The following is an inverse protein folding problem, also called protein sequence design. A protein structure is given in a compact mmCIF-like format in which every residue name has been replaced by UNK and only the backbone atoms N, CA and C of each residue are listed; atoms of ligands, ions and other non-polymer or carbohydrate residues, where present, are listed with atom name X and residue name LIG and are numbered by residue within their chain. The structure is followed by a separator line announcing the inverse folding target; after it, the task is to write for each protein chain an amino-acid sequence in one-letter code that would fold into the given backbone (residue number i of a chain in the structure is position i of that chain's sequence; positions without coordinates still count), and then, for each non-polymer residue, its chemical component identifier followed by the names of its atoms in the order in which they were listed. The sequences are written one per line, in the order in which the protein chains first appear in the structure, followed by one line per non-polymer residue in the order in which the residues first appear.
data_IF_320746339803
#
_entry.id   IF_320746339803
#
_cell.length_a   1.000
_cell.length_b   1.000
_cell.length_c   1.000
_cell.angle_alpha   90.00
_cell.angle_beta   90.00
_cell.angle_gamma   90.00
#
_symmetry.space_group_name_H-M   'P 1'
#
loop_
_entity.id
_entity.type
_entity.pdbx_description
1 polymer ?
#
# COMPACT_ATOMS: atom_id res chain seq x y z
N UNK A 1 35.56 -33.37 -1.26
CA UNK A 1 34.77 -32.19 -1.15
C UNK A 1 34.71 -31.85 0.16
N UNK A 2 34.86 -32.61 1.13
CA UNK A 2 35.20 -32.39 2.69
C UNK A 2 36.45 -32.00 3.38
N UNK A 3 37.63 -31.75 2.71
CA UNK A 3 38.82 -31.10 3.08
C UNK A 3 38.92 -29.49 2.64
N UNK A 4 38.24 -29.41 1.71
CA UNK A 4 37.96 -27.76 0.85
C UNK A 4 36.75 -27.05 1.67
N UNK A 5 35.79 -27.86 2.20
CA UNK A 5 35.18 -27.26 3.39
C UNK A 5 35.68 -26.55 4.52
N UNK A 6 35.97 -27.79 5.37
CA UNK A 6 37.19 -27.55 6.45
C UNK A 6 38.37 -26.93 6.47
N UNK A 7 39.29 -26.65 5.68
CA UNK A 7 40.01 -25.37 5.39
C UNK A 7 39.45 -24.05 5.22
N UNK A 8 37.85 -23.87 4.98
CA UNK A 8 37.53 -22.73 4.95
C UNK A 8 36.69 -22.28 6.24
N UNK A 9 36.15 -23.17 6.94
CA UNK A 9 35.56 -23.55 8.64
C UNK A 9 36.59 -22.67 9.02
N UNK A 10 37.97 -23.15 9.46
CA UNK A 10 39.43 -22.90 9.90
C UNK A 10 39.89 -21.59 9.81
N UNK A 11 39.33 -20.73 8.87
CA UNK A 11 40.27 -19.50 8.61
C UNK A 11 38.94 -17.83 8.67
N UNK A 12 38.07 -18.18 9.35
CA UNK A 12 36.78 -17.34 9.69
C UNK A 12 36.97 -17.42 11.03
N UNK A 13 36.84 -16.00 11.35
CA UNK A 13 36.86 -15.53 13.01
C UNK A 13 35.24 -15.64 13.20
N UNK A 14 35.70 -16.95 14.59
CA UNK A 14 33.81 -17.42 14.86
C UNK A 14 32.99 -15.95 14.80
N UNK A 15 33.33 -14.52 15.60
CA UNK A 15 32.71 -13.56 15.80
C UNK A 15 32.53 -12.75 14.77
N UNK A 16 32.86 -12.79 13.79
CA UNK A 16 32.52 -12.38 12.12
C UNK A 16 31.39 -12.99 11.68
N UNK A 17 31.45 -14.34 11.66
CA UNK A 17 30.50 -15.64 11.29
C UNK A 17 29.10 -15.47 11.93
N UNK A 18 29.23 -15.10 13.36
CA UNK A 18 28.32 -14.94 14.12
C UNK A 18 27.36 -14.12 13.48
N UNK A 19 28.12 -12.48 13.39
CA UNK A 19 27.84 -10.81 12.80
C UNK A 19 27.37 -11.30 11.57
N UNK A 20 27.22 -12.12 10.52
CA UNK A 20 26.99 -12.41 9.54
C UNK A 20 25.37 -12.95 9.76
N UNK A 21 25.34 -14.34 10.55
CA UNK A 21 24.67 -15.09 10.79
C UNK A 21 23.11 -14.29 11.38
N UNK A 22 24.10 -13.17 12.08
CA UNK A 22 22.76 -12.67 12.82
C UNK A 22 22.54 -11.68 12.06
N UNK A 23 22.82 -10.99 11.20
CA UNK A 23 22.28 -9.69 9.90
C UNK A 23 21.74 -10.60 9.22
N UNK A 24 21.75 -12.11 8.58
CA UNK A 24 21.04 -12.79 7.70
C UNK A 24 20.03 -12.63 8.06
N UNK A 25 19.71 -13.34 9.61
CA UNK A 25 18.42 -13.47 10.33
C UNK A 25 17.57 -12.46 10.38
N UNK A 26 18.12 -11.47 10.42
CA UNK A 26 17.51 -9.97 10.85
C UNK A 26 16.85 -9.38 9.22
N UNK A 27 17.86 -9.82 8.26
CA UNK A 27 17.10 -9.27 6.98
C UNK A 27 16.18 -10.09 6.66
N UNK A 28 15.66 -11.09 6.99
CA UNK A 28 15.00 -12.18 6.53
C UNK A 28 13.35 -11.64 7.34
N UNK A 29 13.73 -11.10 8.47
CA UNK A 29 12.54 -10.99 8.97
C UNK A 29 11.96 -9.69 8.50
N UNK A 30 12.66 -8.74 8.19
CA UNK A 30 12.08 -7.57 7.39
C UNK A 30 11.16 -7.58 6.07
N UNK A 31 10.34 -7.16 6.03
CA UNK A 31 9.52 -7.06 4.52
C UNK A 31 9.27 -5.98 4.11
N UNK A 32 9.63 -4.83 4.85
CA UNK A 32 9.04 -3.38 4.28
C UNK A 32 10.74 -3.25 3.30
N UNK A 33 10.33 -3.17 2.14
CA UNK A 33 11.88 -2.85 1.46
C UNK A 33 12.74 -1.21 1.72
N UNK A 34 12.46 -0.16 2.56
CA UNK A 34 13.09 0.61 2.58
C UNK A 34 13.36 0.73 4.16
N UNK A 35 13.33 -0.31 4.74
CA UNK A 35 13.80 -0.61 6.25
C UNK A 35 14.59 -1.71 5.69
N UNK A 36 14.46 -2.45 4.82
CA UNK A 36 15.76 -3.43 4.93
C UNK A 36 16.91 -2.97 3.68
N UNK A 37 16.59 -2.31 3.03
CA UNK A 37 18.13 -0.79 2.47
C UNK A 37 18.73 -0.56 3.64
N UNK A 38 18.22 -0.10 4.53
CA UNK A 38 18.76 0.76 5.37
C UNK A 38 20.00 0.05 6.60
N UNK A 39 19.04 -1.41 6.85
CA UNK A 39 19.54 -2.74 7.70
C UNK A 39 20.98 -2.67 6.92
N UNK A 40 20.30 -3.34 5.74
CA UNK A 40 21.50 -3.47 4.61
C UNK A 40 22.85 -2.72 4.43
N UNK A 41 22.76 -1.53 4.34
CA UNK A 41 23.72 -0.47 4.51
C UNK A 41 24.36 -0.48 5.80
N UNK A 42 23.49 -0.32 7.12
CA UNK A 42 24.22 -0.21 8.02
C UNK A 42 25.19 -1.54 8.60
N UNK A 43 24.72 -2.76 8.41
CA UNK A 43 25.09 -3.84 8.53
C UNK A 43 26.81 -4.27 7.64
N UNK A 44 26.52 -3.71 6.41
CA UNK A 44 27.27 -3.50 5.59
C UNK A 44 28.69 -2.51 5.62
N UNK A 45 28.48 -1.32 6.55
CA UNK A 45 29.84 -0.51 6.99
C UNK A 45 30.24 -1.06 8.47
N UNK A 46 29.07 -1.64 8.98
CA UNK A 46 30.19 -1.92 10.20
C UNK A 46 30.34 -3.53 10.16
N UNK A 47 30.05 -4.30 8.99
CA UNK A 47 31.30 -5.97 8.97
C UNK A 47 32.88 -5.32 8.47
N UNK A 48 32.52 -4.14 7.39
CA UNK A 48 33.27 -3.78 6.32
C UNK A 48 34.42 -2.60 7.39
N UNK A 49 33.95 -2.03 8.43
CA UNK A 49 34.20 -1.17 9.03
C UNK A 49 34.48 0.54 7.94
N UNK A 50 33.86 0.73 7.49
CA UNK A 50 33.55 1.88 6.28
C UNK A 50 32.54 2.79 6.58
N UNK A 51 33.33 3.65 5.96
CA UNK A 51 32.14 5.10 6.37
C UNK A 51 30.50 5.34 5.58
N UNK A 52 30.63 4.57 4.43
CA UNK A 52 29.46 4.43 4.11
C UNK A 52 28.94 3.40 3.00
N UNK A 53 27.99 2.95 3.03
CA UNK A 53 27.50 1.99 2.42
C UNK A 53 26.24 2.40 1.34
N UNK A 54 25.88 2.39 0.22
CA UNK A 54 24.70 2.65 -0.70
C UNK A 54 24.53 1.33 -1.07
N UNK A 55 22.98 1.35 -1.38
CA UNK A 55 22.04 -0.17 -2.02
C UNK A 55 21.45 0.74 -3.22
N UNK A 56 22.14 0.07 -4.49
CA UNK A 56 21.68 1.06 -5.70
C UNK A 56 20.45 -0.39 -6.25
N UNK A 57 19.29 -0.07 -6.38
CA UNK A 57 18.25 -1.39 -7.14
C UNK A 57 18.31 -0.96 -8.28
N UNK A 58 17.98 -1.98 -9.48
CA UNK A 58 18.13 -1.78 -10.59
C UNK A 58 16.23 -1.36 -11.23
N UNK A 59 16.26 -0.86 -11.61
CA UNK A 59 14.93 0.03 -12.56
C UNK A 59 14.79 -0.70 -13.61
N UNK A 60 14.27 -2.01 -14.12
CA UNK A 60 14.62 -2.86 -15.45
C UNK A 60 13.61 -2.13 -16.77
N UNK A 61 12.57 -1.18 -15.91
CA UNK A 61 11.73 -0.62 -16.87
C UNK A 61 12.01 0.45 -17.56
N UNK A 62 12.99 1.55 -16.72
CA UNK A 62 13.67 2.53 -17.12
C UNK A 62 15.38 2.16 -17.13
N UNK A 63 15.98 1.22 -16.98
CA UNK A 63 17.03 0.68 -17.18
C UNK A 63 18.13 1.73 -16.53
N UNK A 64 17.66 1.99 -15.56
CA UNK A 64 18.15 3.08 -14.20
C UNK A 64 18.42 2.38 -13.05
N UNK A 65 19.67 2.52 -12.17
CA UNK A 65 19.95 2.41 -11.01
C UNK A 65 19.11 3.33 -10.07
N UNK A 66 18.87 3.23 -8.61
CA UNK A 66 18.41 4.00 -8.37
C UNK A 66 18.37 3.47 -6.65
N UNK A 67 18.52 4.58 -5.79
CA UNK A 67 18.63 4.80 -4.68
C UNK A 67 17.38 5.38 -3.69
N UNK A 68 17.23 5.10 -2.75
CA UNK A 68 16.14 5.98 -1.68
C UNK A 68 17.17 5.84 -0.55
N UNK A 69 17.71 4.63 -0.13
CA UNK A 69 18.68 5.26 0.87
C UNK A 69 20.27 5.60 0.80
N UNK A 70 20.50 6.58 0.89
CA UNK A 70 21.96 7.18 1.20
C UNK A 70 22.44 7.41 2.25
N UNK A 71 23.03 6.72 2.95
CA UNK A 71 23.37 7.01 4.43
C UNK A 71 23.99 8.94 4.14
N UNK A 72 23.60 9.44 4.69
CA UNK A 72 23.76 11.33 4.77
C UNK A 72 23.20 12.01 4.41
N UNK A 73 21.62 11.59 4.08
CA UNK A 73 20.65 13.01 3.64
C UNK A 73 20.45 13.38 2.40
N UNK A 74 21.05 12.67 1.60
CA UNK A 74 20.68 12.57 -0.11
C UNK A 74 19.53 12.23 -0.52
N UNK A 75 18.66 13.07 -0.89
CA UNK A 75 17.64 12.33 -1.86
C UNK A 75 17.90 11.49 -2.36
N UNK A 76 16.65 10.96 -3.56
CA UNK A 76 16.79 9.57 -4.32
C UNK A 76 17.50 10.04 -5.41
N UNK A 77 18.76 9.33 -5.34
CA UNK A 77 19.73 9.07 -6.39
C UNK A 77 19.17 7.98 -7.79
N UNK A 78 18.95 8.58 -8.76
CA UNK A 78 18.60 8.20 -10.39
C UNK A 78 20.04 8.24 -10.95
N UNK A 79 20.18 7.16 -12.26
CA UNK A 79 21.49 7.32 -13.03
C UNK A 79 21.40 6.25 -13.71
N UNK A 80 21.20 6.85 -14.99
CA UNK A 80 21.18 4.97 -16.06
C UNK A 80 22.35 3.96 -16.17
N UNK A 81 22.12 2.73 -16.07
CA UNK A 81 22.71 1.52 -15.98
C UNK A 81 23.85 1.60 -16.81
N UNK A 82 25.03 1.36 -16.97
CA UNK A 82 26.35 1.25 -17.62
C UNK A 82 27.15 2.94 -17.20
N UNK A 83 26.15 3.77 -16.40
CA UNK A 83 26.73 5.11 -15.88
C UNK A 83 27.97 4.79 -14.69
N UNK A 84 28.88 5.43 -14.81
CA UNK A 84 29.77 5.62 -13.39
C UNK A 84 30.25 3.96 -13.21
N UNK A 85 30.99 3.39 -11.68
CA UNK A 85 31.12 2.28 -11.38
C UNK A 85 29.89 1.90 -11.04
N UNK A 86 28.99 2.08 -10.48
CA UNK A 86 27.69 1.26 -9.89
C UNK A 86 27.10 0.97 -11.16
N UNK A 87 27.15 1.71 -11.71
CA UNK A 87 26.42 1.17 -13.22
C UNK A 87 27.13 0.12 -14.30
N UNK A 88 28.43 0.47 -14.39
CA UNK A 88 29.16 -0.78 -14.65
C UNK A 88 28.89 -2.10 -14.22
N UNK A 89 29.36 -2.31 -12.61
CA UNK A 89 29.00 -3.43 -12.20
C UNK A 89 27.39 -3.82 -12.44
N UNK A 90 26.27 -2.81 -12.53
CA UNK A 90 25.43 -3.41 -12.64
C UNK A 90 25.36 -4.22 -14.26
N UNK A 91 25.79 -3.61 -15.10
CA UNK A 91 25.87 -3.86 -16.53
C UNK A 91 26.55 -5.13 -16.66
N UNK A 92 27.76 -5.74 -16.17
CA UNK A 92 28.59 -6.82 -16.25
C UNK A 92 28.63 -7.78 -15.32
N UNK A 93 28.00 -7.03 -13.99
CA UNK A 93 28.05 -8.32 -12.93
C UNK A 93 29.48 -8.58 -12.66
N UNK A 94 30.43 -7.77 -12.44
CA UNK A 94 31.51 -8.25 -12.19
C UNK A 94 31.98 -6.82 -10.72
N UNK A 95 32.31 -7.64 -9.95
CA UNK A 95 32.90 -6.68 -8.53
C UNK A 95 34.29 -5.86 -9.24
N UNK A 96 34.12 -4.60 -8.71
CA UNK A 96 34.72 -3.31 -8.68
C UNK A 96 35.39 -2.93 -7.65
N UNK A 97 36.66 -3.00 -7.07
CA UNK A 97 37.69 -3.07 -6.05
C UNK A 97 38.54 -1.58 -6.71
N UNK A 98 38.49 -0.52 -5.80
CA UNK A 98 39.18 0.51 -6.48
C UNK A 98 40.12 1.31 -5.02
N UNK A 99 41.48 1.17 -5.12
CA UNK A 99 42.06 2.27 -4.14
C UNK A 99 41.96 3.49 -3.91
N UNK A 100 42.05 3.99 -4.92
CA UNK A 100 41.77 5.47 -5.38
C UNK A 100 41.13 5.65 -6.18
N UNK A 101 39.53 6.27 -5.32
CA UNK A 101 38.32 6.81 -6.33
C UNK A 101 38.97 7.90 -7.41
N UNK A 102 39.55 9.08 -7.20
CA UNK A 102 39.98 9.72 -7.90
C UNK A 102 40.78 9.41 -8.79
N UNK A 103 41.80 8.33 -8.95
CA UNK A 103 42.70 8.04 -10.07
C UNK A 103 41.29 6.95 -11.12
N UNK A 104 40.34 6.72 -10.65
CA UNK A 104 39.15 5.92 -12.05
C UNK A 104 38.57 6.95 -12.40
N UNK A 105 38.97 7.03 -14.12
CA UNK A 105 38.06 8.03 -14.74
C UNK A 105 36.34 7.53 -14.72
N UNK A 106 36.34 6.26 -14.40
CA UNK A 106 34.65 6.03 -14.04
C UNK A 106 34.18 6.83 -13.09
N UNK A 107 34.88 7.21 -11.93
CA UNK A 107 34.54 7.55 -10.79
C UNK A 107 33.48 8.96 -11.09
N UNK A 108 32.73 8.74 -10.62
CA UNK A 108 31.43 10.09 -10.46
C UNK A 108 31.70 11.19 -9.49
N UNK A 109 32.59 12.23 -9.43
CA UNK A 109 32.87 13.45 -9.06
C UNK A 109 31.96 14.52 -8.53
N UNK A 110 30.67 14.26 -9.83
CA UNK A 110 29.69 15.03 -9.17
C UNK A 110 29.19 14.56 -7.55
N UNK A 111 28.97 13.23 -7.28
CA UNK A 111 27.90 13.02 -6.11
C UNK A 111 28.95 13.43 -4.98
N UNK A 112 30.55 13.38 -4.99
CA UNK A 112 31.40 14.47 -3.47
C UNK A 112 31.41 15.62 -3.66
N UNK A 113 31.07 16.39 -4.88
CA UNK A 113 30.88 17.88 -4.99
C UNK A 113 29.46 18.38 -4.26
N UNK A 114 28.53 17.63 -4.48
CA UNK A 114 27.19 18.16 -4.44
C UNK A 114 27.27 17.69 -2.48
N UNK A 115 27.61 16.73 -2.17
CA UNK A 115 27.48 16.21 -0.79
C UNK A 115 28.60 16.66 0.07
N UNK A 116 29.47 17.39 -0.59
CA UNK A 116 30.93 17.63 0.52
C UNK A 116 31.81 16.35 0.95
N UNK A 117 31.57 15.16 0.44
CA UNK A 117 31.93 14.09 0.79
C UNK A 117 33.32 13.95 -0.16
N UNK A 118 34.14 13.31 0.47
CA UNK A 118 35.50 12.70 0.01
C UNK A 118 35.16 11.32 -0.42
N UNK A 119 35.26 10.69 -1.37
CA UNK A 119 35.77 9.19 -1.68
C UNK A 119 37.25 9.10 -1.74
N UNK A 120 37.64 8.46 -0.93
CA UNK A 120 39.12 7.78 -1.03
C UNK A 120 39.09 6.28 -1.97
N UNK A 121 38.40 5.20 -1.11
CA UNK A 121 38.61 3.93 -1.54
C UNK A 121 36.91 3.37 -1.62
N UNK A 122 36.80 2.46 -2.72
CA UNK A 122 35.55 1.76 -2.45
C UNK A 122 35.15 0.32 -3.31
N UNK A 123 34.42 -0.14 -3.08
CA UNK A 123 34.22 -1.46 -3.25
C UNK A 123 33.01 -1.34 -3.96
N UNK A 124 32.47 -1.98 -5.25
CA UNK A 124 30.99 -2.22 -5.70
C UNK A 124 30.94 -3.52 -6.03
N UNK A 125 29.36 -3.76 -5.31
CA UNK A 125 29.48 -5.52 -5.53
C UNK A 125 28.27 -5.75 -5.93
N UNK A 126 27.55 -6.76 -7.04
CA UNK A 126 26.14 -6.91 -7.51
C UNK A 126 25.66 -7.83 -6.72
N UNK A 127 24.17 -7.23 -6.39
CA UNK A 127 23.32 -8.13 -5.84
C UNK A 127 22.50 -8.78 -7.32
N UNK A 128 22.35 -10.42 -7.06
CA UNK A 128 22.24 -11.38 -8.21
C UNK A 128 21.11 -11.77 -7.44
N UNK A 129 19.99 -11.90 -8.38
CA UNK A 129 18.97 -12.61 -8.11
C UNK A 129 18.61 -14.10 -8.24
N UNK A 130 17.73 -14.48 -7.86
CA UNK A 130 17.61 -16.10 -7.78
C UNK A 130 17.65 -16.67 -9.87
N UNK A 131 17.61 -15.79 -10.66
CA UNK A 131 17.44 -16.22 -11.95
C UNK A 131 18.69 -15.87 -12.56
N UNK A 132 20.14 -14.96 -11.65
CA UNK A 132 21.45 -15.07 -12.37
C UNK A 132 21.06 -13.09 -12.71
N UNK A 133 20.41 -13.02 -12.78
CA UNK A 133 20.69 -11.43 -12.77
C UNK A 133 20.67 -10.72 -11.94
N UNK A 134 21.53 -9.55 -12.09
CA UNK A 134 21.99 -8.08 -11.45
C UNK A 134 20.47 -7.80 -11.25
N UNK A 135 19.71 -7.42 -9.78
CA UNK A 135 18.92 -6.92 -9.42
C UNK A 135 18.97 -5.68 -8.36
N UNK A 136 20.52 -5.69 -8.30
CA UNK A 136 21.06 -4.26 -7.73
C UNK A 136 22.56 -4.65 -7.62
N UNK A 137 22.82 -3.19 -6.67
CA UNK A 137 24.65 -3.13 -6.56
C UNK A 137 24.89 -2.45 -5.23
N UNK A 138 25.85 -3.02 -4.35
CA UNK A 138 26.35 -2.94 -3.17
C UNK A 138 27.24 -1.45 -3.78
N UNK A 139 27.33 -0.65 -3.04
CA UNK A 139 28.90 0.53 -3.31
C UNK A 139 29.24 0.84 -1.61
N UNK A 140 30.12 0.89 -1.30
CA UNK A 140 30.92 0.78 0.09
C UNK A 140 31.87 1.48 0.03
N UNK A 141 32.01 2.63 0.86
CA UNK A 141 32.82 3.72 0.37
C UNK A 141 33.98 4.36 1.77
N UNK A 142 34.76 3.89 1.81
CA UNK A 142 35.93 4.63 2.68
C UNK A 142 36.17 3.77 3.77
N UNK A 143 36.79 2.14 3.24
CA UNK A 143 37.01 1.94 4.65
C UNK A 143 38.13 2.29 5.25
N UNK A 144 37.87 2.37 7.12
CA UNK A 144 38.61 3.25 8.15
C UNK A 144 40.19 2.40 7.90
N UNK A 145 40.70 1.23 7.45
CA UNK A 145 42.32 0.88 7.61
C UNK A 145 42.23 0.55 6.28
N UNK A 146 43.39 1.47 5.46
CA UNK A 146 43.81 1.08 3.73
C UNK A 146 42.42 0.69 2.86
N UNK A 147 42.99 0.53 1.54
CA UNK A 147 42.09 -0.24 0.76
C UNK A 147 41.05 -1.50 1.09
N UNK A 148 40.13 -1.86 0.67
CA UNK A 148 39.52 -3.00 0.15
C UNK A 148 40.64 -4.39 0.20
N UNK A 149 40.11 -5.03 0.81
CA UNK A 149 41.06 -6.88 0.25
C UNK A 149 40.10 -7.80 -0.26
N UNK A 150 40.52 -8.67 -0.55
CA UNK A 150 40.09 -9.90 -0.97
C UNK A 150 39.24 -10.13 0.58
N UNK A 151 39.74 -10.32 1.44
CA UNK A 151 38.62 -10.76 2.02
C UNK A 151 37.56 -10.47 2.76
N UNK A 152 37.57 -8.75 2.05
CA UNK A 152 36.63 -8.22 2.39
C UNK A 152 35.42 -8.07 1.07
N UNK A 153 35.58 -8.54 0.05
CA UNK A 153 35.21 -8.75 -1.07
C UNK A 153 34.85 -10.23 -0.88
N UNK A 154 34.74 -11.69 -0.53
CA UNK A 154 34.23 -12.71 0.07
C UNK A 154 33.32 -12.08 1.29
N UNK A 155 33.57 -11.51 2.35
CA UNK A 155 32.83 -11.48 3.26
C UNK A 155 31.68 -10.67 2.47
N UNK A 156 31.14 -9.22 1.77
CA UNK A 156 30.41 -9.08 0.91
C UNK A 156 29.97 -9.45 0.03
N UNK A 157 30.70 -10.98 -0.76
CA UNK A 157 29.68 -11.69 -1.05
C UNK A 157 28.73 -12.44 -0.77
N UNK A 158 29.08 -12.64 0.59
CA UNK A 158 28.16 -13.74 1.44
C UNK A 158 26.94 -12.67 2.25
N UNK A 159 27.28 -11.70 2.37
CA UNK A 159 25.94 -10.56 2.45
C UNK A 159 25.48 -10.28 1.78
N UNK A 160 26.50 -9.92 0.13
CA UNK A 160 25.05 -9.39 -1.19
C UNK A 160 24.22 -10.72 -1.52
N UNK A 161 24.33 -12.02 -1.25
CA UNK A 161 24.00 -13.23 -2.15
C UNK A 161 22.45 -12.79 -0.89
N UNK A 162 22.52 -13.16 0.24
CA UNK A 162 21.59 -12.96 1.08
C UNK A 162 20.69 -11.74 1.68
N UNK A 163 20.98 -10.62 0.98
CA UNK A 163 20.41 -9.12 0.75
C UNK A 163 19.81 -9.51 -0.56
N UNK A 164 20.06 -10.11 -1.58
CA UNK A 164 19.70 -10.23 -2.98
C UNK A 164 18.18 -11.21 -2.92
N UNK A 165 17.97 -11.95 -2.05
CA UNK A 165 16.95 -12.94 -1.62
C UNK A 165 15.95 -12.17 -0.95
N UNK A 166 16.96 -11.35 0.24
CA UNK A 166 15.65 -10.68 0.77
C UNK A 166 15.26 -9.88 0.30
N UNK A 167 15.87 -8.79 -0.37
CA UNK A 167 15.40 -7.60 -1.67
C UNK A 167 14.57 -8.34 -2.33
N UNK A 168 14.63 -9.28 -3.37
CA UNK A 168 13.83 -9.98 -4.07
C UNK A 168 12.52 -10.17 -3.57
N UNK A 169 12.41 -11.01 -2.42
CA UNK A 169 11.14 -11.45 -1.67
C UNK A 169 10.70 -10.03 -0.92
N UNK A 170 11.10 -9.29 -0.46
CA UNK A 170 10.63 -7.67 -0.43
C UNK A 170 9.68 -7.56 -1.34
N UNK A 171 10.51 -6.89 -2.67
CA UNK A 171 9.41 -6.50 -4.04
C UNK A 171 9.06 -7.28 -4.48
N UNK A 172 8.96 -9.15 -4.19
CA UNK A 172 7.63 -9.90 -4.76
C UNK A 172 6.57 -9.44 -3.68
N UNK A 173 6.62 -9.54 -2.73
CA UNK A 173 5.73 -9.16 -1.48
C UNK A 173 5.20 -7.54 -1.68
N UNK A 174 5.96 -6.79 -2.04
CA UNK A 174 5.15 -5.08 -2.17
C UNK A 174 4.71 -5.21 -3.79
N UNK A 175 5.05 -6.06 -4.48
CA UNK A 175 4.47 -6.35 -6.25
C UNK A 175 2.81 -7.02 -5.58
N UNK A 176 2.99 -8.14 -5.08
CA UNK A 176 1.55 -8.40 -4.78
C UNK A 176 0.45 -7.92 -4.01
N UNK A 177 0.86 -6.94 -3.23
CA UNK A 177 0.16 -6.34 -2.38
C UNK A 177 -0.45 -5.48 -3.13
N UNK A 178 0.34 -5.10 -4.42
CA UNK A 178 0.02 -3.65 -4.98
C UNK A 178 -1.16 -4.29 -5.73
N UNK A 179 -0.68 -5.26 -6.73
CA UNK A 179 -1.37 -6.26 -7.50
C UNK A 179 -2.91 -6.73 -7.09
N UNK A 180 -2.60 -6.62 -5.42
CA UNK A 180 -4.28 -7.42 -4.81
C UNK A 180 -5.36 -6.17 -4.83
N UNK A 181 -4.45 -4.90 -4.33
CA UNK A 181 -5.58 -3.64 -3.74
C UNK A 181 -5.80 -3.13 -4.97
N UNK A 182 -5.18 -3.19 -6.30
CA UNK A 182 -5.45 -2.84 -7.68
C UNK A 182 -6.62 -3.87 -7.94
N UNK A 183 -6.66 -4.84 -8.11
CA UNK A 183 -7.80 -5.76 -8.26
C UNK A 183 -9.13 -5.46 -7.41
N UNK A 184 -8.68 -5.36 -5.90
CA UNK A 184 -10.13 -5.00 -4.62
C UNK A 184 -10.81 -3.30 -5.26
N UNK A 185 -9.64 -2.58 -5.49
CA UNK A 185 -10.11 -1.44 -6.57
C UNK A 185 -10.88 -1.55 -8.03
N UNK A 186 -10.54 -2.08 -8.35
CA UNK A 186 -11.40 -2.27 -9.79
C UNK A 186 -12.53 -3.12 -9.42
N UNK A 187 -12.82 -3.93 -8.60
CA UNK A 187 -14.18 -4.62 -8.14
C UNK A 187 -14.93 -3.31 -8.17
N UNK A 188 -14.57 -2.47 -7.19
CA UNK A 188 -15.42 -1.32 -6.04
C UNK A 188 -15.84 -0.47 -8.05
N UNK A 189 -14.67 0.18 -8.25
CA UNK A 189 -15.04 0.87 -9.67
C UNK A 189 -15.87 0.22 -10.45
N UNK A 190 -16.16 -1.07 -10.26
CA UNK A 190 -16.98 -1.66 -11.60
C UNK A 190 -18.24 -1.63 -11.04
N UNK A 191 -18.58 -1.86 -9.64
CA UNK A 191 -20.02 -1.57 -9.24
C UNK A 191 -20.41 -0.29 -9.16
N UNK A 192 -19.28 1.01 -8.80
CA UNK A 192 -19.93 2.13 -8.48
C UNK A 192 -20.22 2.79 -9.95
N UNK A 193 -19.45 2.19 -10.86
CA UNK A 193 -19.69 2.35 -12.60
C UNK A 193 -21.48 2.24 -13.04
N UNK A 194 -22.02 0.14 -12.47
CA UNK A 194 -23.29 0.13 -12.74
C UNK A 194 -24.08 1.11 -12.03
N UNK A 195 -24.01 1.60 -10.62
CA UNK A 195 -25.13 2.31 -9.73
C UNK A 195 -24.92 3.43 -10.31
N UNK A 196 -25.09 4.42 -10.87
CA UNK A 196 -24.82 5.67 -11.48
C UNK A 196 -25.57 6.68 -10.29
N UNK A 197 -26.03 6.04 -9.22
CA UNK A 197 -26.40 6.90 -8.40
C UNK A 197 -25.40 6.99 -7.55
N UNK A 198 -23.92 6.21 -7.30
CA UNK A 198 -23.11 5.96 -6.43
C UNK A 198 -21.55 5.94 -7.00
N UNK A 199 -21.60 7.11 -8.12
CA UNK A 199 -20.18 7.27 -8.43
C UNK A 199 -18.85 7.62 -7.21
N UNK A 200 -18.23 6.86 -7.06
CA UNK A 200 -17.03 7.24 -5.70
C UNK A 200 -17.85 6.80 -4.90
N UNK A 201 -18.99 6.72 -4.59
CA UNK A 201 -19.59 5.89 -2.77
C UNK A 201 -18.43 5.35 -2.32
N UNK A 202 -18.56 4.26 -2.75
CA UNK A 202 -17.43 3.04 -2.42
C UNK A 202 -16.04 3.68 -1.89
N UNK A 203 -15.31 4.40 -2.45
CA UNK A 203 -14.22 5.02 -2.12
C UNK A 203 -14.50 6.36 -0.97
N UNK A 204 -15.38 6.78 -0.94
CA UNK A 204 -15.76 7.76 0.24
C UNK A 204 -16.39 7.46 1.44
N UNK A 205 -16.93 6.40 1.09
CA UNK A 205 -17.39 5.08 2.74
C UNK A 205 -16.40 4.67 3.17
N UNK A 206 -15.37 4.15 1.91
CA UNK A 206 -14.06 3.45 2.71
C UNK A 206 -12.91 4.92 3.64
N UNK A 207 -12.76 6.22 3.41
CA UNK A 207 -12.25 7.13 3.55
C UNK A 207 -12.74 7.52 4.72
N UNK A 208 -14.00 7.72 4.73
CA UNK A 208 -15.01 7.63 6.10
C UNK A 208 -14.96 6.51 7.24
N UNK A 209 -14.81 5.63 6.89
CA UNK A 209 -14.41 4.31 7.79
C UNK A 209 -13.42 4.14 8.22
N UNK A 210 -12.44 4.65 7.60
CA UNK A 210 -10.48 4.42 8.17
C UNK A 210 -10.83 5.82 8.86
N UNK A 211 -10.91 6.97 8.59
CA UNK A 211 -11.30 7.83 9.72
C UNK A 211 -11.90 7.55 11.07
N UNK A 212 -13.25 7.28 11.05
CA UNK A 212 -14.06 6.48 12.04
C UNK A 212 -13.50 5.62 13.14
N UNK A 213 -12.81 4.33 12.00
CA UNK A 213 -11.93 3.34 12.87
C UNK A 213 -10.66 3.82 13.59
N UNK A 214 -9.89 4.64 13.44
CA UNK A 214 -9.03 5.84 13.69
C UNK A 214 -8.81 6.26 14.94
N UNK A 215 -10.79 6.89 15.01
CA UNK A 215 -10.94 7.21 15.95
C UNK A 215 -11.53 6.55 17.08
N UNK A 216 -11.43 5.32 16.56
CA UNK A 216 -11.88 4.15 17.75
C UNK A 216 -10.75 3.19 18.13
N UNK A 217 -9.43 3.97 17.68
CA UNK A 217 -8.11 3.37 18.35
C UNK A 217 -7.91 2.03 17.27
N UNK A 218 -8.00 1.88 16.24
CA UNK A 218 -7.89 1.11 15.71
C UNK A 218 -6.28 1.67 14.53
N UNK A 219 -5.74 0.29 14.19
CA UNK A 219 -4.40 0.66 13.45
C UNK A 219 -3.91 -0.39 12.95
N UNK A 220 -3.03 -0.33 11.72
CA UNK A 220 -2.24 -1.42 10.97
C UNK A 220 -3.40 -2.40 10.67
N UNK A 221 -3.23 -3.86 10.55
CA UNK A 221 -4.43 -4.79 10.18
C UNK A 221 -5.91 -4.65 9.92
N UNK A 222 -5.98 -4.08 11.31
CA UNK A 222 -7.80 -4.05 11.43
C UNK A 222 -7.99 -2.69 10.67
N UNK A 223 -7.62 -1.44 9.95
CA UNK A 223 -7.82 -0.38 9.34
C UNK A 223 -7.83 -1.11 7.88
N UNK A 224 -6.48 -1.83 7.94
CA UNK A 224 -6.53 -2.25 6.30
C UNK A 224 -7.86 -3.05 5.91
N UNK A 225 -8.16 -4.14 6.87
CA UNK A 225 -9.16 -5.00 7.04
C UNK A 225 -10.72 -3.93 6.46
N UNK A 226 -11.15 -2.87 7.37
CA UNK A 226 -11.82 -2.30 7.53
C UNK A 226 -11.84 -1.65 5.82
N UNK A 227 -11.12 -0.95 5.67
CA UNK A 227 -10.68 -0.33 4.39
C UNK A 227 -11.95 -1.39 2.96
N UNK A 228 -10.80 -2.74 2.79
CA UNK A 228 -11.14 -3.58 1.97
C UNK A 228 -12.54 -3.84 2.00
N UNK A 229 -13.21 -3.91 3.28
CA UNK A 229 -14.78 -3.97 3.36
C UNK A 229 -15.30 -2.95 3.40
N UNK A 230 -15.27 -1.80 3.48
CA UNK A 230 -15.77 -0.99 3.22
C UNK A 230 -15.76 -0.58 1.49
N UNK A 231 -14.73 -0.78 0.95
CA UNK A 231 -14.44 -0.28 -0.26
C UNK A 231 -15.65 -1.58 -1.09
N UNK A 232 -15.74 -2.96 -0.49
CA UNK A 232 -16.38 -3.92 -1.56
C UNK A 232 -17.84 -4.04 -0.68
N UNK A 233 -18.35 -3.15 0.19
CA UNK A 233 -19.52 -3.86 0.85
C UNK A 233 -20.91 -3.53 0.41
N UNK A 234 -20.77 -3.43 -1.19
CA UNK A 234 -22.15 -3.18 -2.07
C UNK A 234 -22.00 -3.99 -3.18
N UNK A 235 -20.42 -4.67 -3.41
CA UNK A 235 -20.68 -5.81 -4.49
C UNK A 235 -21.32 -6.32 -4.72
N UNK A 236 -22.06 -7.00 -4.19
CA UNK A 236 -23.69 -8.30 -4.36
C UNK A 236 -24.16 -7.01 -5.31
N UNK A 237 -24.12 -6.02 -5.57
CA UNK A 237 -25.73 -5.39 -6.41
C UNK A 237 -25.12 -5.61 -7.68
N UNK A 238 -24.02 -6.20 -8.26
CA UNK A 238 -23.86 -7.15 -9.43
C UNK A 238 -25.12 -8.16 -9.41
N UNK A 239 -25.68 -8.77 -8.40
CA UNK A 239 -26.36 -9.22 -8.76
C UNK A 239 -27.89 -8.44 -8.97
N UNK A 240 -28.19 -7.42 -8.27
CA UNK A 240 -28.99 -6.78 -8.74
C UNK A 240 -29.70 -6.34 -10.00
N UNK A 241 -30.90 -6.29 -10.64
CA UNK A 241 -31.42 -6.06 -11.58
C UNK A 241 -31.56 -4.63 -12.33
N UNK A 242 -31.13 -4.24 -13.38
CA UNK A 242 -30.92 -2.58 -13.31
C UNK A 242 -32.56 -1.94 -13.68
N UNK A 243 -33.37 -2.59 -13.97
CA UNK A 243 -34.76 -2.00 -13.38
C UNK A 243 -35.20 -1.83 -11.78
N UNK A 244 -34.27 -2.20 -11.00
CA UNK A 244 -34.70 -2.20 -9.69
C UNK A 244 -33.59 -1.15 -9.48
N UNK A 245 -32.31 -1.88 -9.53
CA UNK A 245 -30.78 -0.98 -9.10
C UNK A 245 -30.93 0.61 -9.73
N UNK A 246 -31.80 1.17 -11.49
CA UNK A 246 -31.67 2.05 -11.56
C UNK A 246 -32.71 3.08 -11.80
N UNK A 247 -33.84 2.62 -11.10
CA UNK A 247 -35.16 3.12 -10.85
C UNK A 247 -35.21 4.33 -10.28
N UNK A 248 -36.22 5.30 -11.40
CA UNK A 248 -36.26 6.51 -11.09
C UNK A 248 -37.44 6.22 -9.65
N UNK A 249 -37.21 6.83 -8.53
CA UNK A 249 -37.79 7.06 -7.44
C UNK A 249 -37.92 5.42 -6.07
N UNK A 250 -38.98 5.63 -5.42
CA UNK A 250 -38.80 4.68 -4.46
C UNK A 250 -39.24 3.11 -5.50
N UNK A 251 -38.26 2.56 -4.58
CA UNK A 251 -38.69 1.08 -5.06
C UNK A 251 -40.02 0.60 -4.15
N UNK A 252 -40.58 -0.42 -4.48
CA UNK A 252 -42.11 -1.42 -3.59
C UNK A 252 -41.78 -1.91 -3.12
N UNK A 253 -42.75 -2.69 -2.14
CA UNK A 253 -41.86 -3.73 -1.02
C UNK A 253 -41.15 -4.58 -1.66
N UNK A 254 -41.33 -5.52 -2.81
CA UNK A 254 -40.68 -6.69 -3.81
C UNK A 254 -39.37 -5.96 -3.95
N UNK A 255 -39.49 -4.70 -4.72
CA UNK A 255 -38.30 -4.40 -5.38
C UNK A 255 -37.13 -4.02 -4.12
N UNK A 256 -37.67 -3.50 -3.06
CA UNK A 256 -36.97 -3.11 -1.69
C UNK A 256 -36.81 -4.75 -1.15
N UNK A 257 -37.15 -5.06 -1.14
CA UNK A 257 -36.88 -6.82 -1.04
C UNK A 257 -36.02 -7.74 -1.75
N UNK A 258 -35.86 -7.66 -3.29
CA UNK A 258 -35.04 -8.07 -4.00
C UNK A 258 -33.41 -6.65 -3.83
N UNK A 259 -33.96 -5.57 -3.76
CA UNK A 259 -32.10 -4.66 -2.88
C UNK A 259 -31.48 -5.22 -1.89
N UNK A 260 -32.34 -5.12 -0.94
CA UNK A 260 -31.54 -5.99 0.14
C UNK A 260 -30.74 -7.27 -0.19
N UNK A 261 -31.14 -8.07 -0.96
CA UNK A 261 -30.51 -9.66 -1.19
C UNK A 261 -28.57 -8.99 -1.91
N UNK A 262 -28.28 -7.74 -2.13
CA UNK A 262 -27.08 -7.29 -2.61
C UNK A 262 -26.17 -7.63 -1.08
N UNK A 263 -26.71 -7.17 -0.01
CA UNK A 263 -26.09 -7.57 1.12
C UNK A 263 -25.48 -9.24 1.23
N UNK A 264 -26.07 -10.26 1.26
CA UNK A 264 -26.12 -11.19 1.62
C UNK A 264 -25.20 -11.46 0.26
N UNK A 265 -25.32 -11.24 -0.80
CA UNK A 265 -25.22 -11.27 -2.07
C UNK A 265 -23.26 -10.81 -2.31
N UNK A 266 -23.37 -9.65 -1.49
CA UNK A 266 -21.80 -9.53 -1.52
C UNK A 266 -21.42 -10.29 -0.53
N UNK A 267 -21.58 -11.08 0.55
CA UNK A 267 -20.93 -11.91 1.76
C UNK A 267 -20.62 -13.48 0.65
N UNK A 268 -21.49 -14.07 0.03
CA UNK A 268 -21.47 -14.93 -1.09
C UNK A 268 -20.16 -14.57 -2.19
N UNK A 269 -20.35 -13.50 -2.80
CA UNK A 269 -19.42 -13.44 -3.82
C UNK A 269 -17.62 -13.29 -3.31
N UNK A 270 -18.12 -12.44 -2.48
CA UNK A 270 -16.64 -12.33 -1.39
C UNK A 270 -15.87 -13.48 -0.91
N UNK A 271 -17.07 -14.46 -0.37
CA UNK A 271 -16.41 -15.66 -0.08
C UNK A 271 -15.63 -16.48 -0.91
N UNK A 272 -15.79 -16.55 -2.35
CA UNK A 272 -15.20 -17.39 -3.31
C UNK A 272 -13.71 -16.72 -3.20
N UNK A 273 -13.19 -15.39 -2.55
CA UNK A 273 -11.72 -14.96 -2.68
C UNK A 273 -10.61 -15.50 -1.38
N UNK A 274 -9.87 -15.96 -1.34
CA UNK A 274 -9.47 -16.62 -0.56
C UNK A 274 -8.33 -15.72 0.13
N UNK A 275 -9.06 -15.02 1.02
CA UNK A 275 -8.39 -13.92 1.98
C UNK A 275 -7.40 -14.08 2.76
N UNK A 276 -6.15 -13.37 2.86
CA UNK A 276 -4.70 -13.62 4.23
C UNK A 276 -5.64 -13.66 5.44
N UNK A 277 -4.66 -14.01 6.08
CA UNK A 277 -5.83 -14.34 7.87
C UNK A 277 -6.09 -13.80 8.35
N UNK A 278 -5.42 -12.32 8.67
CA UNK A 278 -5.72 -11.19 8.89
C UNK A 278 -7.00 -10.45 8.51
N UNK A 279 -7.65 -10.94 7.33
CA UNK A 279 -8.46 -10.15 6.41
C UNK A 279 -9.64 -11.17 5.97
N UNK A 280 -9.93 -12.84 6.85
CA UNK A 280 -10.92 -13.32 6.62
C UNK A 280 -12.30 -12.73 7.01
N UNK A 281 -12.56 -11.42 7.87
CA UNK A 281 -13.19 -11.09 8.01
C UNK A 281 -14.22 -10.10 7.21
N UNK A 282 -13.34 -9.92 6.17
CA UNK A 282 -13.71 -8.83 5.09
C UNK A 282 -15.50 -9.27 4.45
N UNK A 283 -15.50 -10.44 3.99
CA UNK A 283 -17.12 -10.82 3.32
C UNK A 283 -18.17 -10.96 4.51
N UNK A 284 -17.54 -11.08 5.64
CA UNK A 284 -18.84 -10.84 6.80
C UNK A 284 -18.93 -9.45 7.04
N UNK A 285 -17.83 -8.64 7.47
CA UNK A 285 -17.78 -7.46 7.57
C UNK A 285 -18.83 -6.37 6.42
N UNK A 286 -18.81 -7.00 5.22
CA UNK A 286 -19.27 -6.22 3.98
C UNK A 286 -20.61 -6.63 4.21
N UNK A 287 -20.77 -8.02 4.58
CA UNK A 287 -22.28 -8.89 4.39
C UNK A 287 -23.10 -8.12 5.21
N UNK A 288 -22.34 -7.87 6.02
CA UNK A 288 -23.24 -6.87 7.62
C UNK A 288 -23.52 -5.69 7.77
N UNK A 289 -23.16 -4.60 6.85
CA UNK A 289 -23.14 -3.23 6.76
C UNK A 289 -24.22 -3.15 7.34
N UNK A 290 -25.57 -3.68 6.90
CA UNK A 290 -26.99 -3.29 7.04
C UNK A 290 -27.67 -3.86 8.01
N UNK A 291 -26.93 -4.66 8.85
CA UNK A 291 -27.20 -4.83 10.41
C UNK A 291 -27.56 -3.61 10.88
N UNK A 292 -28.80 -3.42 12.08
CA UNK A 292 -29.19 -2.94 12.66
C UNK A 292 -28.67 -3.64 14.54
N UNK A 293 -28.04 -2.29 15.39
CA UNK A 293 -28.38 -2.58 16.52
C UNK A 293 -29.81 -3.02 17.06
N UNK A 294 -30.48 -3.31 17.08
CA UNK A 294 -32.26 -3.51 17.17
C UNK A 294 -32.63 -4.79 16.57
N UNK A 295 -31.79 -5.08 16.07
CA UNK A 295 -31.75 -6.80 15.39
C UNK A 295 -32.85 -6.78 14.01
N UNK A 296 -33.32 -5.71 13.75
CA UNK A 296 -34.03 -5.26 12.65
C UNK A 296 -33.58 -4.95 11.21
N UNK A 297 -32.07 -5.29 11.22
CA UNK A 297 -31.35 -5.01 10.28
C UNK A 297 -31.69 -6.10 9.22
N UNK A 298 -30.50 -6.32 8.25
CA UNK A 298 -30.86 -7.98 6.63
C UNK A 298 -28.94 -7.46 6.29
N UNK A 299 -28.61 -8.88 5.54
CA UNK A 299 -29.18 -10.16 5.59
C UNK A 299 -30.11 -11.06 6.89
N UNK A 300 -29.69 -10.91 7.33
CA UNK A 300 -29.95 -12.16 8.93
C UNK A 300 -30.66 -11.38 9.98
N UNK A 301 -30.66 -10.34 10.57
CA UNK A 301 -31.50 -9.69 11.49
C UNK A 301 -30.54 -9.69 12.45
N UNK A 302 -29.41 -9.66 12.59
CA UNK A 302 -28.10 -10.18 12.99
C UNK A 302 -28.21 -9.55 15.46
N UNK A 303 -28.68 -10.04 16.54
CA UNK A 303 -28.76 -9.47 17.14
C UNK A 303 -27.22 -8.57 17.61
N UNK A 304 -27.11 -7.15 18.43
CA UNK A 304 -25.63 -6.18 18.34
C UNK A 304 -24.70 -6.81 18.82
N UNK A 305 -25.17 -7.93 19.43
CA UNK A 305 -23.72 -8.69 19.76
C UNK A 305 -22.74 -9.46 19.22
N UNK A 306 -23.91 -9.82 17.76
CA UNK A 306 -23.38 -10.27 16.70
C UNK A 306 -22.83 -9.89 15.27
N UNK A 307 -23.42 -8.49 15.55
CA UNK A 307 -22.60 -7.49 14.48
C UNK A 307 -21.16 -7.50 14.51
N UNK A 308 -20.61 -7.49 13.89
CA UNK A 308 -18.83 -7.54 13.60
C UNK A 308 -18.51 -5.99 13.85
N UNK A 309 -17.69 -5.73 14.34
CA UNK A 309 -17.13 -4.20 14.76
C UNK A 309 -17.14 -3.21 13.61
N UNK A 310 -16.35 -3.72 12.65
CA UNK A 310 -16.18 -3.17 11.39
C UNK A 310 -17.51 -3.06 10.25
N UNK A 311 -18.32 -3.91 10.40
CA UNK A 311 -19.73 -3.68 9.97
C UNK A 311 -20.60 -2.86 10.51
N UNK A 312 -20.41 -2.15 11.81
CA UNK A 312 -20.63 -1.05 12.73
C UNK A 312 -20.08 0.09 12.36
N UNK A 313 -18.95 0.23 11.81
CA UNK A 313 -18.19 1.02 11.18
C UNK A 313 -18.31 1.66 10.07
N UNK A 314 -18.61 0.27 9.12
CA UNK A 314 -18.58 0.57 7.74
C UNK A 314 -20.47 1.03 7.75
N UNK A 315 -21.36 0.69 8.16
CA UNK A 315 -22.76 1.22 8.05
C UNK A 315 -22.96 2.65 8.85
N UNK A 316 -21.97 2.98 9.93
CA UNK A 316 -22.03 4.63 9.95
C UNK A 316 -21.31 5.22 9.28
N UNK A 317 -20.44 4.64 8.06
CA UNK A 317 -19.92 5.49 7.32
C UNK A 317 -20.32 5.80 5.82
N UNK A 318 -21.54 4.25 5.28
CA UNK A 318 -22.55 4.32 4.81
C UNK A 318 -23.42 5.65 4.30
N UNK A 319 -24.28 5.46 6.10
CA UNK A 319 -25.15 6.18 6.19
C UNK A 319 -24.58 8.46 6.53
N UNK A 320 -23.22 8.03 6.72
CA UNK A 320 -22.48 9.15 6.61
C UNK A 320 -22.75 10.05 5.40
N UNK A 321 -22.25 8.80 4.12
CA UNK A 321 -22.61 9.16 2.56
C UNK A 321 -23.32 9.75 2.38
N UNK A 322 -24.40 8.49 2.57
CA UNK A 322 -25.74 9.22 2.14
C UNK A 322 -26.23 10.37 2.48
N UNK A 323 -26.18 10.57 3.39
CA UNK A 323 -26.31 12.10 3.75
C UNK A 323 -25.84 13.07 3.48
N UNK A 324 -24.40 13.19 3.22
CA UNK A 324 -23.64 14.36 3.26
C UNK A 324 -23.11 14.40 1.50
N UNK A 325 -23.29 13.19 0.78
CA UNK A 325 -23.34 13.45 -0.33
C UNK A 325 -24.42 13.78 -1.33
N UNK A 326 -24.36 14.58 -2.21
CA UNK A 326 -25.46 14.63 -3.66
C UNK A 326 -26.06 13.44 -3.96
N UNK A 327 -27.32 13.96 -3.97
CA UNK A 327 -28.21 12.53 -4.98
C UNK A 327 -29.00 13.33 -5.54
N UNK A 328 -29.28 12.83 -6.79
CA UNK A 328 -30.97 13.36 -7.81
C UNK A 328 -31.77 13.67 -7.49
N UNK A 329 -32.04 13.29 -6.22
CA UNK A 329 -33.54 13.91 -5.65
C UNK A 329 -32.98 14.48 -4.49
N UNK A 330 -32.30 14.82 -4.45
CA UNK A 330 -31.94 15.19 -2.82
C UNK A 330 -30.53 16.08 -2.73
N UNK A 331 -30.86 17.45 -1.94
CA UNK A 331 -29.55 18.44 -1.63
C UNK A 331 -28.71 17.36 -0.58
N UNK A 332 -27.31 17.84 -0.52
CA UNK A 332 -26.82 16.72 0.45
C UNK A 332 -26.99 18.02 1.91
N UNK A 333 -27.32 17.01 2.99
CA UNK A 333 -27.49 17.88 4.55
C UNK A 333 -25.95 18.52 4.57
N UNK A 334 -25.62 19.58 5.33
CA UNK A 334 -24.77 20.08 6.44
C UNK A 334 -24.61 18.71 7.30
N UNK A 335 -22.89 19.00 7.60
CA UNK A 335 -22.32 17.70 8.44
C UNK A 335 -23.13 17.63 9.99
N UNK A 336 -23.44 18.94 10.50
CA UNK A 336 -24.24 19.16 11.71
C UNK A 336 -25.09 18.81 11.48
N UNK A 337 -26.18 18.96 10.13
CA UNK A 337 -27.66 18.14 10.10
C UNK A 337 -27.44 16.81 10.80
N UNK A 338 -26.17 16.35 9.46
CA UNK A 338 -26.25 14.80 9.23
C UNK A 338 -25.95 13.98 11.11
N UNK A 339 -24.85 14.80 11.80
CA UNK A 339 -24.84 14.27 12.97
C UNK A 339 -25.85 14.06 14.01
N UNK A 340 -27.19 15.18 14.03
CA UNK A 340 -28.31 15.23 14.33
C UNK A 340 -29.08 14.10 14.38
N UNK A 341 -29.28 13.47 13.05
CA UNK A 341 -29.87 12.30 12.02
C UNK A 341 -29.05 11.26 12.76
N UNK A 342 -27.64 10.96 12.79
CA UNK A 342 -27.32 9.79 13.42
C UNK A 342 -27.29 9.65 14.73
N UNK A 343 -27.17 11.41 15.76
CA UNK A 343 -27.91 11.12 17.33
C UNK A 343 -29.00 10.21 17.09
N UNK A 344 -29.85 10.74 16.62
CA UNK A 344 -31.01 9.88 16.80
C UNK A 344 -31.33 8.53 16.17
N UNK A 345 -30.30 7.53 15.57
CA UNK A 345 -30.15 6.49 14.72
C UNK A 345 -29.50 5.68 16.20
N UNK A 346 -28.77 6.34 17.24
CA UNK A 346 -28.04 5.66 18.33
C UNK A 346 -28.88 4.51 18.83
N UNK A 347 -28.37 3.48 19.15
CA UNK A 347 -28.55 2.44 20.09
C UNK A 347 -29.76 1.67 19.40
N UNK A 348 -30.67 2.04 18.08
CA UNK A 348 -31.65 1.39 17.41
C UNK A 348 -30.95 1.04 16.15
N UNK A 349 -30.46 1.64 15.20
CA UNK A 349 -29.78 1.78 14.11
C UNK A 349 -28.33 1.25 13.95
N UNK A 350 -27.50 2.49 14.31
CA UNK A 350 -26.52 2.74 15.12
C UNK A 350 -25.86 2.35 16.34
N UNK A 351 -24.22 1.95 16.44
CA UNK A 351 -23.35 1.29 17.32
C UNK A 351 -23.46 2.96 18.13
N UNK A 352 -24.18 3.51 19.56
CA UNK A 352 -23.55 4.60 20.41
C UNK A 352 -22.05 5.09 20.19
N UNK A 353 -21.38 3.84 20.35
CA UNK A 353 -19.61 4.24 20.53
C UNK A 353 -19.20 4.43 19.19
N UNK A 354 -19.52 4.09 17.82
CA UNK A 354 -19.21 4.32 16.40
C UNK A 354 -19.80 5.71 16.37
N UNK A 355 -21.07 6.56 16.93
CA UNK A 355 -21.25 7.71 16.64
C UNK A 355 -20.53 8.33 17.49
N UNK A 356 -20.40 8.31 18.66
CA UNK A 356 -19.35 9.20 19.78
C UNK A 356 -17.85 8.96 18.74
N UNK A 357 -17.52 8.04 17.94
CA UNK A 357 -16.36 8.19 17.33
C UNK A 357 -16.35 9.28 15.92
N UNK A 358 -17.63 9.13 15.17
CA UNK A 358 -17.68 10.42 14.54
C UNK A 358 -17.75 11.56 14.60
N UNK A 359 -18.40 11.52 16.03
CA UNK A 359 -18.39 13.31 16.64
C UNK A 359 -16.49 13.72 16.89
N UNK A 360 -15.77 12.59 17.22
CA UNK A 360 -14.60 13.01 17.80
C UNK A 360 -13.94 12.77 16.63
N UNK A 361 -14.21 12.28 14.96
CA UNK A 361 -13.38 12.41 14.34
C UNK A 361 -13.71 13.48 12.98
N UNK A 362 -14.62 14.66 13.66
CA UNK A 362 -15.67 15.39 13.07
C UNK A 362 -14.61 16.76 12.21
N UNK A 363 -13.81 17.21 12.78
CA UNK A 363 -12.74 17.99 11.50
C UNK A 363 -12.13 17.44 10.24
N UNK A 364 -11.83 15.80 10.81
CA UNK A 364 -11.20 14.96 9.71
C UNK A 364 -11.98 14.47 8.77
N UNK A 365 -13.47 14.19 9.32
CA UNK A 365 -14.62 14.15 8.43
C UNK A 365 -14.78 15.18 7.30
N UNK A 366 -15.55 16.48 7.68
CA UNK A 366 -15.25 17.53 7.23
C UNK A 366 -14.46 17.78 6.40
N UNK A 367 -12.64 17.84 6.52
CA UNK A 367 -11.80 17.88 5.36
C UNK A 367 -12.19 16.95 4.48
N UNK A 368 -12.28 15.28 5.00
CA UNK A 368 -12.50 14.75 3.64
C UNK A 368 -13.71 14.94 3.34
N UNK A 369 -14.34 15.33 3.28
CA UNK A 369 -16.41 15.76 2.70
C UNK A 369 -15.20 16.24 1.41
N UNK A 370 -14.98 17.91 1.77
CA UNK A 370 -14.27 18.97 0.95
C UNK A 370 -13.19 18.26 0.09
N UNK A 371 -12.04 17.19 0.53
CA UNK A 371 -11.38 17.11 -0.09
C UNK A 371 -11.87 16.05 -1.60
N UNK A 372 -13.03 15.14 -0.98
CA UNK A 372 -13.67 14.27 -2.02
C UNK A 372 -14.33 14.89 -3.24
N UNK A 373 -15.34 16.19 -2.53
CA UNK A 373 -15.75 17.16 -3.51
C UNK A 373 -15.00 17.48 -4.56
N UNK A 374 -13.79 17.93 -4.63
CA UNK A 374 -12.91 18.64 -5.81
C UNK A 374 -12.30 17.67 -6.41
N UNK A 375 -11.97 16.07 -5.84
CA UNK A 375 -11.26 15.13 -6.57
C UNK A 375 -12.24 14.14 -7.23
N UNK A 376 -13.83 13.68 -7.09
CA UNK A 376 -14.53 13.27 -7.97
C UNK A 376 -15.85 14.11 -7.79
N UNK A 377 -15.95 15.18 -9.30
CA UNK A 377 -16.77 16.22 -9.56
C UNK A 377 -18.33 14.97 -9.53
N UNK A 378 -19.52 15.28 -8.97
CA UNK A 378 -20.50 14.21 -8.98
C UNK A 378 -20.95 14.21 -10.37
N UNK A 379 -21.25 13.16 -11.16
CA UNK A 379 -21.32 12.53 -12.47
C UNK A 379 -22.49 13.31 -13.33
N UNK A 380 -23.27 14.50 -12.24
CA UNK A 380 -24.73 14.83 -12.47
C UNK A 380 -24.37 15.94 -13.45
N UNK A 381 -22.95 16.36 -13.46
CA UNK A 381 -22.35 17.52 -14.41
C UNK A 381 -22.29 17.30 -15.99
N UNK A 382 -21.75 15.76 -16.18
CA UNK A 382 -21.86 14.81 -17.13
C UNK A 382 -22.53 15.08 -18.62
N UNK A 383 -24.04 14.77 -17.38
CA UNK A 383 -25.08 15.10 -18.55
C UNK A 383 -25.86 16.05 -19.01
N UNK A 384 -25.65 17.50 -17.74
CA UNK A 384 -25.71 18.70 -18.14
C UNK A 384 -24.63 19.11 -19.78
N UNK A 385 -23.75 18.93 -19.61
CA UNK A 385 -22.51 19.33 -20.85
C UNK A 385 -23.04 18.54 -21.90
N UNK A 386 -23.72 17.28 -21.87
CA UNK A 386 -24.16 15.99 -22.98
C UNK A 386 -25.20 16.92 -23.71
N UNK A 387 -26.07 17.08 -22.70
CA UNK A 387 -27.61 18.00 -23.25
C UNK A 387 -27.58 19.57 -23.60
N UNK A 388 -26.62 20.15 -23.23
CA UNK A 388 -26.16 21.60 -24.28
C UNK A 388 -25.39 21.09 -25.45
N UNK A 389 -24.54 19.90 -25.51
CA UNK A 389 -24.21 19.85 -26.82
C UNK A 389 -25.17 19.26 -28.00
N UNK A 390 -26.51 18.71 -27.65
CA UNK A 390 -27.32 17.96 -28.15
C UNK A 390 -28.69 19.04 -28.54
N UNK A 391 -28.47 20.30 -28.19
CA UNK A 391 -29.19 21.55 -28.60
C UNK A 391 -29.08 21.43 -30.34
N UNK A 392 -30.02 21.68 -30.96
CA UNK A 392 -29.69 21.67 -32.30
C UNK A 392 -29.93 23.44 -33.29
N UNK A 393 -28.52 23.53 -33.67
CA UNK A 393 -28.02 24.90 -33.74
C UNK A 393 -29.15 25.32 -34.54
N UNK A 394 -30.01 26.50 -33.45
CA UNK A 394 -31.43 27.06 -34.06
C UNK A 394 -31.04 27.47 -35.37
N UNK A 395 -31.96 27.59 -36.33
CA UNK A 395 -32.69 28.39 -37.78
C UNK A 395 -32.64 29.71 -36.83
N UNK A 396 -32.15 30.19 -37.94
CA UNK A 396 -32.17 31.45 -38.60
C UNK A 396 -32.32 31.70 -39.84
#
# INVERSE_FOLDING_TARGET
MSERLERRIRKDDPAKLEVILDVTRRLMSVTDLDALLELIAQATTQVLKADRATIFLVDADRGELWSKVALGGVQEIRFPVGAGISGEVARTGTIINIPDAYADPRFLRRFDQVTGYRTRNLLTFPMTGAQGTVIGVFQVLNKAEGPFTKEDEETLSSLASSAAVAVENAQLLAAQRKLWLSLVETLAVTIDARDQQTAGHSRRVTRYAEIIGRAMGWQGPQIERLRTAALLHDYGKIAVRDGVLQKPGKLDDKEFAYMKAHAEKTGEFLGYLEFPSDMREVPLIAAQHHERMDGKGYPSGLPASQILPGARIVAAADIFDALTARRYYKPPYPVAKTLEIMDGMAGDHLDPLVVAAVHRALPELEAAVEELKSTWPEAVDAEAELSERDQPAGSR
#
